data_IF_006956937434
#
_entry.id   IF_006956937434
#
_cell.length_a   1.000
_cell.length_b   1.000
_cell.length_c   1.000
_cell.angle_alpha   90.00
_cell.angle_beta   90.00
_cell.angle_gamma   90.00
#
_symmetry.space_group_name_H-M   'P 1'
#
loop_
_entity.id
_entity.type
_entity.pdbx_description
1 polymer ?
#
# COMPACT_ATOMS: atom_id res chain seq x y z
N UNK A 1 50.37 -40.74 -30.41
CA UNK A 1 50.53 -41.23 -28.99
C UNK A 1 51.05 -39.93 -28.27
N UNK A 2 50.53 -39.53 -27.03
CA UNK A 2 50.05 -40.17 -25.87
C UNK A 2 48.44 -39.35 -26.05
N UNK A 3 47.18 -39.92 -25.94
CA UNK A 3 47.02 -40.97 -24.18
C UNK A 3 45.61 -39.54 -23.95
N UNK A 4 44.23 -39.64 -23.87
CA UNK A 4 43.17 -39.21 -23.87
C UNK A 4 42.68 -39.38 -22.07
N UNK A 5 42.97 -38.25 -21.28
CA UNK A 5 42.67 -38.41 -19.65
C UNK A 5 40.82 -38.50 -20.34
N UNK A 6 40.01 -39.51 -19.01
CA UNK A 6 38.97 -40.27 -18.81
C UNK A 6 37.92 -38.89 -18.22
N UNK A 7 36.78 -38.80 -18.59
CA UNK A 7 35.66 -37.96 -18.29
C UNK A 7 34.81 -39.26 -17.47
N UNK A 8 34.93 -39.15 -16.44
CA UNK A 8 33.62 -39.81 -15.23
C UNK A 8 32.24 -39.09 -15.25
N UNK A 9 31.45 -40.06 -15.67
CA UNK A 9 29.77 -39.84 -16.38
C UNK A 9 29.02 -40.39 -15.24
N UNK A 10 29.25 -39.56 -14.20
CA UNK A 10 28.75 -39.04 -13.26
C UNK A 10 28.78 -38.12 -12.46
N UNK A 11 29.13 -37.31 -12.56
CA UNK A 11 28.69 -35.72 -12.06
C UNK A 11 27.45 -35.03 -12.33
N UNK A 12 26.16 -35.64 -11.59
CA UNK A 12 24.92 -34.58 -11.89
C UNK A 12 25.39 -33.15 -11.44
N UNK A 13 24.71 -32.66 -12.16
CA UNK A 13 24.57 -31.19 -11.87
C UNK A 13 24.00 -30.49 -10.59
N UNK A 14 24.70 -30.13 -9.64
CA UNK A 14 24.02 -29.50 -7.63
C UNK A 14 22.86 -29.11 -8.51
N UNK A 15 21.37 -29.22 -7.98
CA UNK A 15 20.07 -28.57 -7.91
C UNK A 15 20.41 -27.46 -7.34
N UNK A 16 20.05 -26.48 -7.17
CA UNK A 16 20.56 -24.90 -6.58
C UNK A 16 18.91 -24.79 -6.00
N UNK A 17 18.16 -25.17 -6.40
CA UNK A 17 16.48 -24.59 -5.62
C UNK A 17 15.93 -25.51 -4.38
N UNK A 18 16.57 -26.86 -4.00
CA UNK A 18 15.91 -27.07 -2.80
C UNK A 18 16.08 -26.62 -1.88
N UNK A 19 14.49 -26.27 -0.63
CA UNK A 19 15.10 -25.39 0.28
C UNK A 19 15.40 -26.56 1.33
N UNK A 20 16.25 -25.67 2.51
CA UNK A 20 17.02 -26.17 3.35
C UNK A 20 15.84 -27.37 4.15
N UNK A 21 14.70 -27.22 4.62
CA UNK A 21 14.05 -28.21 5.08
C UNK A 21 13.98 -30.20 4.49
N UNK A 22 14.44 -29.84 3.54
CA UNK A 22 13.94 -31.17 2.83
C UNK A 22 15.15 -31.99 2.60
N UNK A 23 16.45 -31.19 3.04
CA UNK A 23 17.65 -31.81 2.78
C UNK A 23 18.06 -32.62 4.25
N UNK A 24 17.60 -32.54 5.30
CA UNK A 24 17.26 -33.02 6.88
C UNK A 24 16.44 -34.63 6.74
N UNK A 25 16.09 -35.04 5.52
CA UNK A 25 15.29 -36.16 5.62
C UNK A 25 15.66 -37.47 5.09
N UNK A 26 16.74 -36.96 4.55
CA UNK A 26 17.07 -38.05 3.04
C UNK A 26 18.80 -39.01 3.62
N UNK A 27 19.12 -38.73 4.80
CA UNK A 27 20.19 -39.14 5.39
C UNK A 27 19.61 -40.86 6.65
N UNK A 28 18.90 -41.21 5.84
CA UNK A 28 19.73 -42.64 6.84
C UNK A 28 18.99 -43.76 5.80
N UNK A 29 19.98 -44.99 6.35
CA UNK A 29 20.10 -46.07 4.87
C UNK A 29 18.58 -47.16 5.65
N UNK A 30 18.18 -47.78 4.49
CA UNK A 30 17.18 -48.45 4.58
C UNK A 30 17.91 -50.44 5.16
N UNK A 31 16.73 -50.94 5.82
CA UNK A 31 16.43 -52.19 5.38
C UNK A 31 14.73 -52.91 5.11
N UNK A 32 14.78 -54.14 4.21
CA UNK A 32 13.95 -53.98 3.12
C UNK A 32 12.72 -54.75 4.05
N UNK A 33 11.65 -54.63 3.16
CA UNK A 33 10.89 -56.17 2.82
C UNK A 33 9.73 -55.96 1.78
N UNK A 34 10.23 -56.44 1.04
CA UNK A 34 9.02 -57.74 0.26
C UNK A 34 7.72 -57.20 -0.37
N UNK A 35 7.56 -57.47 -1.70
CA UNK A 35 6.48 -57.06 -2.30
C UNK A 35 5.10 -57.90 -1.66
N UNK A 36 3.96 -57.83 -2.21
CA UNK A 36 2.84 -58.46 -2.53
C UNK A 36 1.59 -57.28 -3.01
N UNK A 37 1.08 -57.65 -4.03
CA UNK A 37 -0.10 -57.08 -4.95
C UNK A 37 -1.11 -57.89 -3.92
N UNK A 38 -2.62 -57.45 -3.83
CA UNK A 38 -3.98 -57.62 -4.29
C UNK A 38 -4.92 -56.56 -4.10
N UNK A 39 -5.55 -55.83 -4.84
CA UNK A 39 -7.03 -55.71 -4.15
C UNK A 39 -7.95 -57.15 -4.50
N UNK A 40 -9.03 -56.94 -3.82
CA UNK A 40 -10.49 -56.66 -4.44
C UNK A 40 -11.18 -56.10 -3.06
N UNK A 41 -12.56 -55.38 -4.06
CA UNK A 41 -14.02 -55.04 -3.71
C UNK A 41 -14.20 -54.37 -2.61
N UNK A 42 -15.24 -53.62 -2.59
CA UNK A 42 -16.12 -52.68 -1.81
C UNK A 42 -17.12 -53.70 -0.47
N UNK A 43 -17.96 -53.18 0.28
CA UNK A 43 -19.08 -53.43 0.39
C UNK A 43 -19.72 -51.79 1.04
N UNK A 44 -21.18 -51.21 0.31
CA UNK A 44 -21.77 -50.50 0.47
C UNK A 44 -22.49 -50.58 1.70
N UNK A 45 -23.29 -48.83 2.22
CA UNK A 45 -24.30 -49.11 3.69
C UNK A 45 -23.54 -48.50 4.62
N UNK A 46 -23.90 -47.48 5.67
CA UNK A 46 -25.24 -46.63 5.26
C UNK A 46 -25.23 -45.40 6.41
N UNK A 47 -25.97 -44.76 6.28
CA UNK A 47 -26.12 -43.24 6.68
C UNK A 47 -26.82 -43.01 8.00
N UNK A 48 -26.68 -43.11 9.26
CA UNK A 48 -27.80 -42.00 10.39
C UNK A 48 -27.52 -40.60 10.50
N UNK A 49 -28.03 -39.65 9.94
CA UNK A 49 -29.11 -38.83 10.90
C UNK A 49 -28.39 -38.96 12.58
N UNK A 50 -28.85 -37.25 12.51
CA UNK A 50 -28.47 -36.39 13.40
C UNK A 50 -29.91 -36.40 14.97
N UNK A 51 -29.45 -35.75 15.97
CA UNK A 51 -30.37 -35.60 16.86
C UNK A 51 -29.92 -34.13 17.72
N UNK A 52 -31.46 -33.62 17.92
CA UNK A 52 -31.26 -32.07 18.95
C UNK A 52 -30.51 -32.45 20.51
N UNK A 53 -30.34 -31.21 20.83
CA UNK A 53 -30.15 -31.18 22.20
C UNK A 53 -31.49 -30.92 23.00
N UNK A 54 -31.19 -30.88 24.19
CA UNK A 54 -31.28 -29.74 25.89
C UNK A 54 -30.12 -29.82 26.14
N UNK A 55 -30.28 -28.28 26.47
CA UNK A 55 -29.43 -27.81 28.24
C UNK A 55 -30.25 -28.23 29.67
N UNK A 56 -29.96 -27.21 30.76
CA UNK A 56 -29.00 -26.86 30.92
C UNK A 56 -28.45 -26.90 32.69
N UNK A 57 -27.28 -27.15 33.21
CA UNK A 57 -26.74 -27.21 34.10
C UNK A 57 -25.57 -26.10 34.69
N UNK A 58 -25.31 -25.60 35.45
CA UNK A 58 -24.78 -24.22 36.32
C UNK A 58 -23.66 -24.86 36.94
N UNK A 59 -22.49 -24.59 36.74
CA UNK A 59 -21.12 -24.14 37.29
C UNK A 59 -20.48 -25.18 38.63
N UNK A 60 -18.96 -25.40 38.76
CA UNK A 60 -18.55 -24.06 38.66
C UNK A 60 -17.17 -23.94 38.50
N UNK A 61 -16.06 -23.20 38.54
CA UNK A 61 -14.64 -22.65 38.23
C UNK A 61 -13.68 -24.00 38.87
N UNK A 62 -12.49 -23.35 37.88
CA UNK A 62 -11.40 -23.25 38.70
C UNK A 62 -10.22 -22.04 38.26
N UNK A 63 -9.89 -21.24 39.25
CA UNK A 63 -8.92 -19.86 39.10
C UNK A 63 -7.90 -19.63 37.94
N UNK A 64 -7.17 -19.11 37.19
CA UNK A 64 -6.14 -18.63 37.65
C UNK A 64 -5.09 -19.13 36.00
N UNK A 65 -4.65 -18.03 35.53
CA UNK A 65 -3.14 -17.22 35.31
C UNK A 65 -3.16 -16.60 33.77
N UNK A 66 -2.66 -15.27 34.77
CA UNK A 66 -2.45 -14.16 33.32
C UNK A 66 -1.16 -14.30 32.48
N UNK A 67 -0.67 -14.10 31.39
CA UNK A 67 0.57 -13.25 30.72
C UNK A 67 0.70 -11.99 30.64
N UNK A 68 1.66 -11.00 30.54
CA UNK A 68 1.23 -9.66 30.30
C UNK A 68 1.13 -9.34 29.69
N UNK A 69 0.25 -8.36 29.38
CA UNK A 69 0.79 -6.97 28.73
C UNK A 69 1.40 -6.38 27.38
N UNK A 70 0.36 -6.02 26.18
CA UNK A 70 0.80 -5.73 25.32
C UNK A 70 0.10 -3.99 25.65
N UNK A 71 1.07 -3.15 24.88
CA UNK A 71 0.82 -1.66 25.37
C UNK A 71 -0.59 -1.56 24.01
N UNK A 72 -1.74 -0.94 24.96
CA UNK A 72 -2.82 -0.77 24.27
C UNK A 72 -2.88 1.24 23.56
N UNK A 73 -2.82 1.25 22.64
CA UNK A 73 -3.30 2.70 22.21
C UNK A 73 -4.72 3.17 22.58
N UNK A 74 -4.66 3.84 23.45
CA UNK A 74 -5.76 3.61 24.05
C UNK A 74 -6.30 4.97 23.46
N UNK A 75 -7.30 4.95 22.41
CA UNK A 75 -8.63 5.69 22.20
C UNK A 75 -8.82 6.07 23.17
N UNK A 76 -9.18 7.00 23.71
CA UNK A 76 -9.63 7.73 25.08
C UNK A 76 -10.97 8.20 24.97
N UNK A 77 -12.28 6.96 25.03
CA UNK A 77 -13.30 7.23 24.92
C UNK A 77 -14.22 7.15 26.59
N UNK A 78 -13.55 8.29 27.40
CA UNK A 78 -14.54 8.96 28.38
C UNK A 78 -14.57 10.68 28.60
N UNK A 79 -15.43 10.49 29.62
CA UNK A 79 -16.54 10.82 29.34
C UNK A 79 -17.65 12.66 28.88
N UNK A 80 -19.14 12.36 29.59
CA UNK A 80 -19.68 13.59 28.47
C UNK A 80 -20.09 14.64 29.01
N UNK A 81 -19.83 15.74 28.23
CA UNK A 81 -20.59 17.75 27.96
C UNK A 81 -20.17 18.25 26.34
N UNK A 82 -20.92 18.14 25.82
CA UNK A 82 -21.98 18.59 25.67
C UNK A 82 -22.35 18.46 24.31
N UNK A 83 -23.30 17.22 24.39
CA UNK A 83 -24.60 17.26 23.01
C UNK A 83 -25.03 18.54 22.55
N UNK A 84 -25.09 18.52 21.88
CA UNK A 84 -25.82 19.59 20.41
C UNK A 84 -25.67 21.07 19.73
N UNK A 85 -24.32 20.53 19.31
CA UNK A 85 -23.92 21.21 18.37
C UNK A 85 -23.24 20.39 17.28
N UNK A 86 -23.68 19.99 16.11
CA UNK A 86 -22.77 19.16 15.34
C UNK A 86 -21.84 19.97 14.83
N UNK A 87 -20.74 19.59 14.81
CA UNK A 87 -19.10 19.57 14.76
C UNK A 87 -19.41 19.95 13.13
N UNK A 88 -18.97 21.48 13.29
CA UNK A 88 -19.14 22.18 11.53
C UNK A 88 -17.55 22.48 11.19
N UNK A 89 -17.09 21.72 10.15
CA UNK A 89 -16.02 21.63 9.80
C UNK A 89 -15.46 23.14 9.21
N UNK A 90 -14.65 23.86 9.73
CA UNK A 90 -14.31 25.00 8.94
C UNK A 90 -13.33 25.62 7.43
N UNK A 91 -13.46 24.35 7.41
CA UNK A 91 -11.97 23.65 5.84
C UNK A 91 -12.50 22.78 5.40
N UNK A 92 -11.86 22.78 4.15
CA UNK A 92 -11.73 21.18 3.38
C UNK A 92 -10.76 20.23 3.84
N UNK A 93 -9.99 20.80 5.04
CA UNK A 93 -9.12 19.60 5.57
C UNK A 93 -9.72 19.16 6.76
N UNK A 94 -10.26 20.22 7.47
CA UNK A 94 -11.86 19.40 8.42
C UNK A 94 -12.75 18.37 8.27
N UNK A 95 -13.07 18.55 6.84
CA UNK A 95 -14.07 17.69 6.17
C UNK A 95 -13.68 16.76 6.02
N UNK A 96 -12.08 16.52 5.33
CA UNK A 96 -11.38 15.37 5.59
C UNK A 96 -11.51 14.67 6.68
N UNK A 97 -10.75 15.32 7.68
CA UNK A 97 -10.17 14.77 8.94
C UNK A 97 -11.59 14.02 9.95
N UNK A 98 -13.02 15.09 9.44
CA UNK A 98 -13.93 14.19 10.23
C UNK A 98 -14.40 12.94 9.17
N UNK A 99 -14.31 12.92 7.66
CA UNK A 99 -14.88 11.98 7.23
C UNK A 99 -13.91 10.55 7.72
N UNK A 100 -12.03 11.54 7.70
CA UNK A 100 -11.38 10.21 8.28
C UNK A 100 -11.73 9.47 9.73
N UNK A 101 -12.14 10.27 10.56
CA UNK A 101 -12.55 9.79 11.88
C UNK A 101 -13.82 8.93 11.92
N UNK A 102 -15.23 9.36 11.19
CA UNK A 102 -16.44 8.67 10.94
C UNK A 102 -15.93 7.43 10.15
N UNK A 103 -15.19 7.30 8.98
CA UNK A 103 -14.44 6.13 8.71
C UNK A 103 -13.77 5.14 9.36
N UNK A 104 -13.08 5.61 10.63
CA UNK A 104 -12.19 4.74 11.53
C UNK A 104 -10.89 4.49 10.87
N UNK A 105 -10.42 5.73 9.91
CA UNK A 105 -9.26 6.16 8.55
C UNK A 105 -8.04 6.46 9.44
N UNK A 106 -7.17 5.78 10.44
CA UNK A 106 -6.31 6.31 10.82
C UNK A 106 -5.17 7.17 10.00
N UNK A 107 -4.83 6.47 8.60
CA UNK A 107 -4.12 6.74 7.36
C UNK A 107 -4.54 7.48 6.59
N UNK A 108 -5.95 7.86 6.51
CA UNK A 108 -6.98 9.02 5.72
C UNK A 108 -6.81 10.37 6.78
N UNK A 109 -7.03 10.07 8.02
CA UNK A 109 -6.69 11.26 8.87
C UNK A 109 -5.22 11.81 8.87
N UNK A 110 -4.09 11.21 8.48
CA UNK A 110 -2.52 11.29 8.75
C UNK A 110 -2.40 11.88 7.20
N UNK A 111 -2.58 11.11 6.15
CA UNK A 111 -2.41 11.67 4.64
C UNK A 111 -2.98 12.72 4.39
N UNK A 112 -4.47 13.79 5.14
CA UNK A 112 -4.98 14.36 5.25
C UNK A 112 -3.99 15.59 6.10
N UNK A 113 -3.21 15.46 6.97
CA UNK A 113 -2.75 16.05 7.89
C UNK A 113 -1.36 16.50 7.37
N UNK A 114 -0.82 15.51 6.72
CA UNK A 114 0.58 15.37 5.87
C UNK A 114 0.71 16.52 4.56
N UNK A 115 -0.23 17.18 4.17
CA UNK A 115 -0.97 18.05 2.60
C UNK A 115 -1.43 19.05 3.72
N UNK A 116 -1.71 19.10 4.83
CA UNK A 116 -2.58 20.28 5.41
C UNK A 116 -1.61 21.45 5.68
N UNK A 117 -1.74 22.69 5.98
CA UNK A 117 -1.70 23.66 6.31
C UNK A 117 -2.11 23.71 7.95
N UNK A 118 -1.12 24.13 8.56
CA UNK A 118 -1.40 24.25 10.08
C UNK A 118 -1.42 25.11 10.64
N UNK A 119 -2.04 26.03 11.65
CA UNK A 119 -1.72 26.82 12.50
C UNK A 119 -1.08 26.85 13.74
N UNK A 120 0.52 27.04 13.79
CA UNK A 120 0.88 26.54 15.25
C UNK A 120 1.02 28.54 16.06
N UNK A 121 0.37 28.30 17.26
CA UNK A 121 0.63 29.66 18.11
C UNK A 121 2.43 29.50 18.52
N UNK A 122 2.65 31.24 18.38
CA UNK A 122 3.82 31.36 18.86
C UNK A 122 4.38 31.27 19.94
N UNK A 123 5.04 31.38 20.60
CA UNK A 123 5.62 31.55 22.06
C UNK A 123 6.03 33.12 22.31
N UNK A 124 5.07 33.61 23.11
CA UNK A 124 5.58 35.37 23.00
C UNK A 124 6.65 35.73 23.53
N UNK A 125 7.76 34.79 23.75
CA UNK A 125 8.94 34.84 23.94
C UNK A 125 10.27 34.59 22.66
N UNK A 126 9.10 34.19 21.52
CA UNK A 126 9.89 34.08 20.28
C UNK A 126 10.34 35.26 19.64
N UNK A 127 11.34 35.13 18.38
CA UNK A 127 12.06 36.99 18.25
C UNK A 127 10.69 36.84 16.94
N UNK A 128 10.24 38.05 16.62
CA UNK A 128 8.99 38.64 15.70
C UNK A 128 9.48 37.67 14.40
N UNK A 129 8.67 37.45 13.83
CA UNK A 129 8.82 36.67 12.23
C UNK A 129 9.41 35.67 11.95
N UNK A 130 10.30 35.10 13.20
CA UNK A 130 10.96 33.84 13.58
C UNK A 130 10.75 32.64 12.86
N UNK A 131 11.10 31.44 12.46
CA UNK A 131 10.17 30.46 11.84
C UNK A 131 10.72 28.90 12.48
N UNK A 132 9.92 27.80 13.16
CA UNK A 132 9.72 26.42 13.45
C UNK A 132 11.47 26.32 13.33
N UNK A 133 13.00 25.93 14.07
CA UNK A 133 13.62 25.42 13.46
C UNK A 133 15.00 27.02 12.89
N UNK A 134 14.44 28.13 13.24
CA UNK A 134 15.17 29.22 13.05
C UNK A 134 16.03 29.72 14.78
N UNK A 135 16.90 30.08 14.64
CA UNK A 135 17.31 30.61 15.31
C UNK A 135 16.88 31.71 16.28
N UNK A 136 16.24 31.81 17.11
CA UNK A 136 15.10 32.55 18.12
C UNK A 136 13.66 32.33 17.79
N UNK A 137 13.32 31.29 17.18
CA UNK A 137 11.92 31.03 17.16
C UNK A 137 12.21 29.73 18.71
N UNK A 138 10.72 30.21 19.53
CA UNK A 138 10.52 29.26 20.66
C UNK A 138 9.74 28.18 20.36
N UNK A 139 9.73 27.25 20.51
CA UNK A 139 8.14 26.09 20.57
C UNK A 139 7.28 26.49 21.42
N UNK A 140 6.04 26.86 21.38
CA UNK A 140 4.83 27.03 22.09
C UNK A 140 4.87 25.77 22.80
N UNK A 141 4.43 24.96 24.10
CA UNK A 141 4.30 23.70 24.69
C UNK A 141 3.33 23.78 25.97
N UNK A 142 2.38 22.57 25.95
CA UNK A 142 1.74 22.30 27.04
C UNK A 142 2.17 21.12 27.63
N UNK A 143 1.47 20.81 28.83
CA UNK A 143 1.55 19.78 29.74
C UNK A 143 0.52 19.04 30.06
N UNK A 144 0.06 17.92 29.84
CA UNK A 144 -1.13 17.57 30.25
C UNK A 144 -0.32 15.82 30.76
N UNK A 145 -0.98 15.48 31.78
CA UNK A 145 -0.43 14.63 32.74
C UNK A 145 1.12 13.67 32.49
N UNK A 146 2.02 14.92 33.25
CA UNK A 146 3.10 15.08 32.71
C UNK A 146 4.17 14.85 31.24
N UNK A 147 3.19 14.66 29.94
CA UNK A 147 3.80 15.10 28.88
C UNK A 147 3.82 16.03 28.23
N UNK A 148 4.89 16.69 28.27
CA UNK A 148 4.96 18.00 27.31
C UNK A 148 4.26 17.60 25.47
N UNK A 149 3.70 18.58 25.34
CA UNK A 149 2.97 18.44 24.04
C UNK A 149 3.14 19.78 23.29
N UNK A 150 3.12 19.96 22.08
CA UNK A 150 3.03 20.62 21.01
C UNK A 150 1.49 21.20 20.57
N UNK A 151 0.71 22.14 20.15
CA UNK A 151 -0.32 21.90 19.80
C UNK A 151 -0.55 22.55 18.45
N UNK A 152 -1.23 22.35 17.42
CA UNK A 152 -1.71 22.95 16.41
C UNK A 152 -2.66 23.00 15.95
N UNK A 153 -3.55 24.25 15.15
CA UNK A 153 -4.53 24.00 14.60
C UNK A 153 -4.76 23.68 13.01
N UNK A 154 -5.93 23.32 12.71
CA UNK A 154 -5.88 23.66 11.15
C UNK A 154 -7.24 24.47 10.91
N UNK A 155 -7.59 25.32 12.09
CA UNK A 155 -8.44 26.58 12.01
C UNK A 155 -8.19 27.76 12.44
N UNK A 156 -8.35 28.83 12.11
CA UNK A 156 -8.58 29.72 13.23
C UNK A 156 -9.85 29.72 14.74
N UNK A 157 -11.03 28.84 13.97
CA UNK A 157 -11.90 28.45 14.63
C UNK A 157 -11.86 27.43 15.40
N UNK A 158 -11.15 26.35 15.54
CA UNK A 158 -10.29 25.25 16.46
C UNK A 158 -9.37 26.18 17.16
N UNK A 159 -8.51 27.24 16.70
CA UNK A 159 -7.88 28.04 17.93
C UNK A 159 -8.88 28.74 18.51
N UNK A 160 -9.49 29.58 18.60
CA UNK A 160 -9.98 30.65 19.12
C UNK A 160 -11.17 29.76 20.17
N UNK A 161 -11.84 28.18 20.19
CA UNK A 161 -12.16 27.67 21.09
C UNK A 161 -11.33 27.40 22.01
N UNK A 162 -9.86 26.96 21.84
CA UNK A 162 -9.12 26.87 23.07
C UNK A 162 -8.20 27.54 23.33
N UNK A 163 -7.49 28.60 22.84
CA UNK A 163 -6.90 29.76 23.14
C UNK A 163 -7.65 31.49 22.85
N UNK A 164 -7.70 31.97 24.89
CA UNK A 164 -8.59 32.91 24.75
C UNK A 164 -7.31 34.38 23.80
N UNK A 165 -8.16 35.38 23.26
CA UNK A 165 -7.53 36.15 22.29
C UNK A 165 -6.47 37.44 22.52
N UNK A 166 -5.29 38.15 22.01
CA UNK A 166 -5.36 37.44 20.86
C UNK A 166 -3.75 36.30 20.60
N UNK A 167 -4.01 35.55 20.20
CA UNK A 167 -2.27 34.88 19.86
C UNK A 167 -1.75 34.45 18.82
N UNK A 168 -0.59 35.04 18.98
CA UNK A 168 0.16 35.38 17.31
C UNK A 168 0.18 34.00 16.82
N UNK A 169 -0.08 33.37 15.25
CA UNK A 169 -0.01 32.07 14.76
C UNK A 169 1.11 32.10 13.99
N UNK A 170 1.94 31.26 13.21
CA UNK A 170 2.07 31.37 12.19
C UNK A 170 2.19 30.21 11.21
N UNK A 171 1.07 30.07 9.88
CA UNK A 171 0.81 28.95 8.89
C UNK A 171 1.97 28.27 8.69
N UNK A 172 2.13 26.74 9.02
CA UNK A 172 3.38 26.08 8.26
C UNK A 172 2.27 25.30 7.97
N UNK A 173 3.23 24.59 6.45
CA UNK A 173 3.21 22.98 6.33
C UNK A 173 3.05 22.26 7.22
N UNK A 174 2.33 21.32 7.38
CA UNK A 174 2.85 20.43 8.67
C UNK A 174 3.78 19.38 8.27
N UNK A 175 3.99 18.76 7.10
CA UNK A 175 5.37 18.35 7.17
C UNK A 175 6.56 19.05 6.54
N UNK A 176 7.01 20.14 6.71
CA UNK A 176 7.48 21.22 7.08
C UNK A 176 7.51 21.12 8.38
N UNK A 177 7.07 21.51 9.44
CA UNK A 177 6.98 21.42 10.98
C UNK A 177 7.49 20.23 11.45
N UNK A 178 6.66 19.11 11.13
CA UNK A 178 7.10 17.69 11.63
C UNK A 178 9.17 17.35 11.43
N UNK A 179 9.15 17.89 10.09
CA UNK A 179 10.81 17.65 10.56
C UNK A 179 11.82 18.36 10.89
N UNK A 180 11.33 19.69 11.44
CA UNK A 180 12.23 20.76 12.45
C UNK A 180 11.29 19.99 14.21
N UNK A 181 10.71 19.22 14.60
CA UNK A 181 10.33 19.02 15.46
C UNK A 181 11.31 18.92 16.54
N UNK A 182 11.20 19.90 17.60
CA UNK A 182 12.53 20.03 18.72
C UNK A 182 12.90 18.93 19.59
N UNK A 183 11.92 18.15 19.92
CA UNK A 183 12.43 16.82 20.73
C UNK A 183 11.31 15.90 20.58
N UNK A 184 12.02 14.43 20.36
CA UNK A 184 11.13 13.53 20.07
C UNK A 184 10.57 13.11 21.23
N UNK A 185 10.71 13.51 22.77
CA UNK A 185 10.04 12.92 23.56
C UNK A 185 8.35 13.79 23.47
N UNK A 186 8.38 14.88 22.99
CA UNK A 186 7.32 16.09 23.22
C UNK A 186 5.94 15.08 21.71
N UNK A 187 5.09 15.18 22.57
CA UNK A 187 3.88 14.92 21.80
C UNK A 187 3.10 15.98 20.97
N UNK A 188 2.38 15.43 20.04
CA UNK A 188 1.93 16.64 19.14
C UNK A 188 0.42 16.40 18.99
N UNK A 189 -0.07 17.79 19.41
CA UNK A 189 -1.87 17.63 19.46
C UNK A 189 -2.13 18.36 18.41
N UNK A 190 -3.44 17.76 17.83
CA UNK A 190 -4.20 18.77 16.73
C UNK A 190 -5.80 19.00 17.29
N UNK A 191 -6.21 20.20 17.48
CA UNK A 191 -7.66 20.41 17.37
C UNK A 191 -8.16 19.34 18.51
N UNK A 192 -7.31 20.09 19.86
CA UNK A 192 -7.33 18.75 21.18
C UNK A 192 -8.40 19.26 21.65
N UNK A 193 -9.62 17.80 21.87
CA UNK A 193 -10.81 18.43 22.96
C UNK A 193 -12.13 18.80 21.55
N UNK A 194 -11.55 18.65 19.93
CA UNK A 194 -12.41 18.27 18.89
C UNK A 194 -12.64 17.40 18.37
N UNK A 195 -13.72 16.86 17.85
CA UNK A 195 -14.52 15.60 16.89
C UNK A 195 -13.05 14.88 16.36
N UNK A 196 -12.22 15.93 15.46
CA UNK A 196 -10.96 15.67 14.72
C UNK A 196 -10.19 16.21 15.03
N UNK A 197 -10.17 15.81 16.29
CA UNK A 197 -8.58 15.80 17.56
C UNK A 197 -7.87 14.61 17.57
N UNK A 198 -6.48 14.97 17.46
CA UNK A 198 -5.72 13.62 17.59
C UNK A 198 -4.76 14.11 18.33
N UNK A 199 -3.93 12.99 19.27
CA UNK A 199 -2.75 13.29 19.80
C UNK A 199 -2.01 12.18 19.02
N UNK A 200 -0.33 12.47 18.97
CA UNK A 200 0.59 11.73 18.41
C UNK A 200 1.59 11.57 19.51
N UNK A 201 2.29 10.77 20.09
CA UNK A 201 3.88 10.54 20.51
C UNK A 201 4.60 10.92 19.92
N UNK A 202 5.67 11.26 20.33
CA UNK A 202 7.15 12.38 19.50
C UNK A 202 8.14 11.22 19.09
N UNK A 203 7.94 10.65 19.30
CA UNK A 203 8.53 9.39 18.43
C UNK A 203 7.80 9.01 17.10
N UNK A 204 6.31 8.83 17.00
CA UNK A 204 5.56 8.58 16.02
C UNK A 204 5.70 10.03 15.10
N UNK A 205 5.64 10.89 15.28
CA UNK A 205 6.41 12.21 14.58
C UNK A 205 7.32 12.48 14.25
N UNK A 206 7.88 12.00 14.85
CA UNK A 206 9.42 11.91 14.17
C UNK A 206 9.23 10.55 13.15
N UNK A 207 9.38 9.31 13.72
CA UNK A 207 8.82 8.11 12.36
C UNK A 207 8.04 9.21 11.40
N UNK A 208 7.18 9.48 10.81
CA UNK A 208 6.16 10.36 10.28
C UNK A 208 7.00 11.76 9.59
N UNK A 209 7.84 12.44 9.93
CA UNK A 209 8.69 13.04 9.47
C UNK A 209 10.16 12.49 8.61
N UNK A 210 10.32 11.31 9.17
CA UNK A 210 11.41 10.62 8.22
C UNK A 210 10.72 10.01 6.94
N UNK A 211 9.40 9.27 6.86
CA UNK A 211 8.62 8.69 5.64
C UNK A 211 8.52 9.94 4.96
N UNK A 212 7.79 11.26 5.44
CA UNK A 212 7.46 12.25 4.57
C UNK A 212 9.10 12.94 3.63
N UNK A 213 9.68 12.70 4.30
CA UNK A 213 10.90 12.73 3.65
C UNK A 213 11.35 11.52 2.62
N UNK A 214 11.53 10.18 2.81
CA UNK A 214 11.25 9.04 1.60
C UNK A 214 10.54 9.41 0.91
N UNK A 215 9.29 9.98 0.73
CA UNK A 215 8.48 10.17 0.04
C UNK A 215 8.52 11.19 -0.78
N UNK A 216 9.06 12.10 -0.24
CA UNK A 216 10.00 13.73 -1.08
C UNK A 216 8.54 14.70 -0.81
N UNK A 217 7.83 14.42 0.48
CA UNK A 217 6.67 15.15 0.44
C UNK A 217 7.88 16.47 1.69
N UNK A 218 7.94 17.57 1.45
CA UNK A 218 8.59 18.48 1.91
C UNK A 218 9.87 19.31 1.05
N UNK A 219 10.35 18.84 -0.22
CA UNK A 219 11.11 19.47 -0.98
C UNK A 219 10.73 20.46 -1.80
N UNK A 220 9.66 21.03 -1.65
CA UNK A 220 9.19 22.26 -2.21
C UNK A 220 9.61 23.39 -1.23
N UNK A 221 11.10 23.73 -1.65
CA UNK A 221 11.39 24.88 -1.00
C UNK A 221 10.74 26.44 -0.78
N UNK A 222 10.78 26.54 0.20
CA UNK A 222 10.49 28.21 0.39
C UNK A 222 10.38 28.88 -0.90
N UNK A 223 9.43 29.09 -1.40
CA UNK A 223 8.97 30.10 -2.42
C UNK A 223 8.01 31.01 -1.45
N UNK A 224 8.70 31.78 -0.86
CA UNK A 224 8.07 33.26 -0.58
C UNK A 224 7.64 33.62 -2.10
N UNK A 225 6.78 34.36 -2.51
CA UNK A 225 6.23 34.60 -4.23
C UNK A 225 7.28 35.55 -4.55
N UNK A 226 8.41 35.07 -5.50
CA UNK A 226 9.39 36.53 -5.72
C UNK A 226 8.61 36.15 -6.97
N UNK A 227 7.51 37.31 -7.47
CA UNK A 227 7.72 37.72 -9.38
C UNK A 227 8.00 36.76 -10.23
N UNK A 228 6.36 36.34 -11.18
CA UNK A 228 6.68 35.90 -11.94
C UNK A 228 7.87 35.62 -12.93
N UNK A 229 8.51 34.25 -12.50
CA UNK A 229 9.37 33.52 -13.46
C UNK A 229 8.19 33.16 -14.05
N UNK A 230 8.17 32.75 -15.17
CA UNK A 230 7.56 31.60 -16.68
C UNK A 230 7.36 30.73 -15.53
N UNK A 231 5.65 30.16 -15.63
CA UNK A 231 5.47 29.05 -14.98
C UNK A 231 6.01 27.56 -16.04
N UNK A 232 6.98 26.29 -15.83
CA UNK A 232 6.92 25.30 -16.39
C UNK A 232 5.64 25.43 -16.57
N UNK A 233 4.96 25.07 -17.73
CA UNK A 233 3.88 24.72 -18.14
C UNK A 233 3.02 23.31 -17.47
N UNK A 234 1.96 23.83 -16.45
CA UNK A 234 1.13 23.34 -15.53
C UNK A 234 0.85 21.73 -15.99
N UNK A 235 1.71 20.93 -16.14
CA UNK A 235 1.02 19.22 -16.89
C UNK A 235 0.09 19.06 -15.94
N UNK A 236 -0.86 19.16 -16.42
CA UNK A 236 -3.00 18.45 -15.89
C UNK A 236 -2.44 17.40 -15.20
N UNK A 237 -1.99 17.21 -14.05
CA UNK A 237 -2.51 15.97 -13.38
C UNK A 237 -3.49 15.21 -13.66
N UNK A 238 -3.13 14.00 -14.37
CA UNK A 238 -4.71 13.12 -14.68
C UNK A 238 -5.25 12.85 -13.70
N UNK A 239 -6.72 13.33 -13.61
CA UNK A 239 -8.05 12.73 -12.56
C UNK A 239 -8.35 11.83 -13.16
N UNK A 240 -8.28 10.53 -12.67
CA UNK A 240 -8.81 9.16 -13.09
C UNK A 240 -10.57 9.51 -13.40
N UNK A 241 -10.80 8.76 -14.03
CA UNK A 241 -12.71 8.80 -14.56
C UNK A 241 -13.25 8.55 -13.11
N UNK A 242 -14.22 9.18 -12.89
CA UNK A 242 -15.29 8.55 -11.95
C UNK A 242 -16.20 7.60 -11.99
N UNK A 243 -15.43 6.41 -11.62
CA UNK A 243 -15.44 4.97 -11.88
C UNK A 243 -17.08 4.62 -10.90
N UNK A 244 -18.26 3.78 -12.23
CA UNK A 244 -19.58 3.83 -11.25
C UNK A 244 -19.00 2.86 -10.30
N UNK A 245 -19.67 2.76 -9.29
CA UNK A 245 -18.94 1.59 -8.06
C UNK A 245 -20.31 0.17 -8.31
N UNK A 246 -21.22 0.70 -9.09
CA UNK A 246 -21.70 -0.67 -9.30
C UNK A 246 -21.57 -1.90 -10.22
N UNK A 247 -20.33 -0.99 -10.93
CA UNK A 247 -19.00 -1.97 -11.99
C UNK A 247 -18.21 -2.78 -11.36
N UNK A 248 -17.59 -3.95 -11.60
CA UNK A 248 -16.55 -4.41 -11.39
C UNK A 248 -15.16 -3.67 -11.59
N UNK A 249 -14.31 -3.21 -10.84
CA UNK A 249 -13.15 -2.14 -11.58
C UNK A 249 -12.72 -3.15 -12.50
N UNK A 250 -11.79 -2.83 -13.16
CA UNK A 250 -11.00 -3.37 -14.44
C UNK A 250 -9.72 -3.15 -14.40
N UNK A 251 -8.86 -4.31 -13.77
CA UNK A 251 -7.35 -4.11 -13.67
C UNK A 251 -7.26 -4.77 -14.84
N UNK A 252 -5.67 -4.26 -14.72
CA UNK A 252 -4.54 -4.22 -16.13
C UNK A 252 -3.02 -4.82 -15.71
N UNK A 253 -2.71 -5.57 -16.38
CA UNK A 253 -1.35 -5.87 -16.26
C UNK A 253 -0.63 -6.36 -17.11
N UNK A 254 0.50 -4.93 -17.60
CA UNK A 254 1.78 -5.27 -18.42
C UNK A 254 2.41 -6.93 -18.56
N UNK A 255 1.99 -7.73 -19.81
CA UNK A 255 2.92 -9.08 -20.07
C UNK A 255 3.57 -8.69 -21.56
N UNK A 256 4.97 -9.61 -21.03
CA UNK A 256 6.18 -9.47 -21.81
C UNK A 256 5.73 -10.06 -22.84
N UNK A 257 6.60 -9.65 -23.70
CA UNK A 257 6.06 -10.18 -25.15
C UNK A 257 6.60 -11.91 -25.14
N UNK A 258 7.94 -12.14 -24.72
CA UNK A 258 8.22 -13.60 -24.28
C UNK A 258 6.86 -14.48 -23.35
N UNK A 259 5.87 -14.07 -22.74
CA UNK A 259 5.14 -14.61 -22.00
C UNK A 259 3.90 -14.72 -22.94
N UNK A 260 3.29 -14.24 -24.08
CA UNK A 260 2.33 -14.85 -24.86
C UNK A 260 2.33 -15.61 -25.43
N UNK A 261 2.73 -16.56 -25.57
CA UNK A 261 2.93 -18.22 -25.87
C UNK A 261 2.26 -18.60 -24.84
N UNK A 262 2.08 -18.61 -23.86
CA UNK A 262 1.43 -18.96 -22.66
C UNK A 262 0.47 -18.81 -22.04
N UNK A 263 -0.49 -17.60 -22.39
CA UNK A 263 -1.74 -17.64 -22.82
C UNK A 263 -2.14 -18.13 -23.96
N UNK A 264 -1.65 -17.56 -25.10
CA UNK A 264 -2.12 -18.33 -26.49
C UNK A 264 -2.53 -18.86 -27.08
N UNK A 265 -1.15 -20.04 -26.19
CA UNK A 265 -0.60 -21.51 -27.03
C UNK A 265 -1.40 -22.54 -25.81
N UNK A 266 -0.75 -21.89 -24.62
CA UNK A 266 -0.57 -23.16 -23.69
C UNK A 266 -1.92 -22.68 -22.64
N UNK A 267 -3.06 -21.69 -23.15
CA UNK A 267 -4.55 -21.49 -22.30
C UNK A 267 -4.06 -21.61 -20.61
N UNK A 268 -3.07 -20.54 -20.46
CA UNK A 268 -2.46 -19.45 -19.32
C UNK A 268 -3.86 -18.68 -18.68
N UNK A 269 -4.15 -19.17 -17.86
CA UNK A 269 -5.63 -18.55 -16.94
C UNK A 269 -5.17 -17.83 -15.85
N UNK A 270 -4.21 -17.71 -15.42
CA UNK A 270 -3.77 -16.64 -13.95
C UNK A 270 -2.92 -15.71 -13.88
N UNK A 271 -3.44 -15.07 -12.71
CA UNK A 271 -2.55 -13.82 -12.99
C UNK A 271 -1.68 -13.60 -11.69
N UNK A 272 -0.64 -13.30 -11.73
CA UNK A 272 -0.18 -13.09 -10.26
C UNK A 272 1.23 -11.26 -10.52
N UNK A 273 1.66 -11.29 -9.45
CA UNK A 273 2.21 -10.05 -9.11
C UNK A 273 1.56 -8.54 -9.20
N UNK A 274 2.41 -7.40 -9.91
CA UNK A 274 1.67 -6.07 -9.62
C UNK A 274 0.65 -6.06 -11.10
N UNK A 275 -0.14 -5.40 -10.54
CA UNK A 275 -1.25 -4.82 -11.52
C UNK A 275 -1.96 -4.05 -11.27
N UNK A 276 -2.47 -3.10 -12.07
CA UNK A 276 -3.23 -1.40 -11.90
C UNK A 276 -4.58 -1.44 -11.84
N UNK A 277 -5.38 -0.16 -11.92
CA UNK A 277 -6.13 -0.34 -12.38
C UNK A 277 -6.51 0.42 -13.84
N UNK A 278 -7.37 -0.41 -14.52
CA UNK A 278 -6.88 0.12 -16.19
C UNK A 278 -7.69 1.27 -16.22
N UNK A 279 -8.58 2.07 -15.75
CA UNK A 279 -8.53 3.63 -15.68
C UNK A 279 -7.81 4.59 -15.48
N UNK A 280 -7.10 4.51 -14.10
CA UNK A 280 -6.22 5.12 -13.60
C UNK A 280 -4.87 4.67 -14.97
N UNK A 281 -4.60 4.32 -15.77
CA UNK A 281 -4.05 4.15 -16.79
C UNK A 281 -4.31 4.59 -18.09
N UNK A 282 -5.48 4.92 -18.39
CA UNK A 282 -6.18 5.17 -19.91
C UNK A 282 -5.97 6.35 -20.60
N UNK A 283 -4.67 7.13 -19.95
CA UNK A 283 -4.33 8.12 -20.76
C UNK A 283 -2.78 7.66 -21.13
N UNK A 284 -2.22 6.54 -20.65
CA UNK A 284 -0.86 5.96 -20.94
C UNK A 284 -1.36 5.50 -22.23
N UNK A 285 -1.43 5.87 -23.01
CA UNK A 285 -1.82 4.92 -24.87
C UNK A 285 -0.39 4.54 -25.42
N UNK A 286 1.21 4.88 -24.97
CA UNK A 286 2.50 4.28 -26.10
C UNK A 286 2.89 3.15 -25.08
N UNK A 287 3.74 2.34 -25.54
CA UNK A 287 4.60 1.70 -25.10
C UNK A 287 5.65 2.37 -23.90
N UNK A 288 6.09 3.62 -24.05
CA UNK A 288 6.83 4.48 -23.32
C UNK A 288 6.36 5.11 -22.38
N UNK A 289 5.69 5.20 -22.45
CA UNK A 289 4.17 5.34 -21.29
C UNK A 289 4.43 4.68 -20.47
N UNK A 290 3.60 3.81 -21.03
CA UNK A 290 3.44 2.42 -19.57
C UNK A 290 4.35 2.04 -19.34
N UNK A 291 5.93 2.35 -19.74
CA UNK A 291 6.66 1.74 -19.65
C UNK A 291 7.38 2.68 -17.94
N UNK A 292 7.68 3.94 -18.90
CA UNK A 292 8.46 4.86 -17.76
C UNK A 292 7.15 4.93 -16.46
N UNK A 293 6.29 4.88 -16.52
CA UNK A 293 4.95 4.94 -15.47
C UNK A 293 4.91 3.71 -14.47
N UNK A 294 4.70 2.71 -15.09
CA UNK A 294 5.02 1.73 -14.36
C UNK A 294 6.42 0.66 -13.82
N UNK A 295 7.37 1.71 -13.98
CA UNK A 295 8.73 1.33 -13.77
C UNK A 295 9.07 0.05 -14.17
N UNK A 296 8.91 -0.28 -15.70
CA UNK A 296 9.59 -1.21 -15.94
C UNK A 296 11.03 -1.77 -16.79
N UNK A 297 11.63 -0.14 -16.64
CA UNK A 297 12.91 -0.59 -16.72
C UNK A 297 14.15 -1.05 -15.90
N UNK A 298 13.60 -1.96 -14.92
CA UNK A 298 14.31 -2.84 -14.05
C UNK A 298 15.53 -3.68 -14.53
N UNK A 299 16.99 -3.77 -13.76
CA UNK A 299 17.52 -4.85 -14.19
C UNK A 299 16.87 -6.27 -14.80
N UNK A 300 17.46 -6.50 -16.20
CA UNK A 300 17.16 -7.84 -16.57
C UNK A 300 15.41 -7.59 -17.14
N UNK A 301 15.11 -6.31 -17.27
CA UNK A 301 13.28 -6.37 -17.50
C UNK A 301 13.14 -7.62 -19.08
N UNK A 302 12.08 -7.41 -19.34
CA UNK A 302 11.70 -8.23 -20.57
C UNK A 302 11.28 -7.33 -21.74
N UNK A 303 10.77 -6.50 -20.77
CA UNK A 303 9.97 -4.65 -21.72
C UNK A 303 11.01 -4.21 -22.05
N UNK A 304 11.01 -3.72 -23.25
CA UNK A 304 11.22 -2.46 -24.14
C UNK A 304 10.88 -1.27 -24.13
N UNK A 305 11.77 -0.34 -24.18
CA UNK A 305 10.64 1.68 -23.82
C UNK A 305 10.47 1.61 -25.26
N UNK A 306 11.41 1.16 -26.24
CA UNK A 306 10.80 1.53 -27.74
C UNK A 306 10.42 0.43 -28.21
N UNK A 307 9.77 -0.07 -27.19
CA UNK A 307 8.94 -1.42 -28.80
C UNK A 307 8.26 -0.80 -29.12
N UNK A 308 7.87 -1.37 -30.89
CA UNK A 308 6.80 -1.24 -31.16
C UNK A 308 5.33 -1.83 -31.24
N UNK A 309 5.38 -2.00 -29.74
CA UNK A 309 4.09 -2.42 -29.19
C UNK A 309 4.53 -3.24 -27.66
N UNK A 310 3.61 -3.23 -26.73
CA UNK A 310 3.24 -3.70 -25.39
C UNK A 310 1.94 -4.31 -25.60
N UNK A 311 1.87 -5.07 -24.59
CA UNK A 311 1.09 -6.15 -24.23
C UNK A 311 0.29 -5.96 -22.78
N UNK A 312 -0.91 -5.94 -22.88
CA UNK A 312 -1.75 -5.81 -21.14
C UNK A 312 -3.02 -6.94 -21.06
N UNK A 313 -3.03 -7.50 -20.59
CA UNK A 313 -3.96 -8.34 -19.79
C UNK A 313 -5.38 -7.14 -19.34
N UNK A 314 -6.68 -7.22 -19.51
CA UNK A 314 -7.45 -6.70 -18.88
C UNK A 314 -8.61 -7.48 -18.61
N UNK A 315 -9.47 -6.99 -17.17
CA UNK A 315 -9.73 -7.86 -16.54
C UNK A 315 -10.82 -7.61 -15.53
N UNK A 316 -12.31 -7.86 -15.31
CA UNK A 316 -13.10 -7.19 -14.19
C UNK A 316 -12.82 -8.09 -13.16
N UNK A 317 -12.48 -7.12 -12.04
CA UNK A 317 -12.28 -7.60 -10.53
C UNK A 317 -13.24 -7.84 -9.80
N UNK A 318 -13.80 -8.88 -10.11
CA UNK A 318 -15.32 -9.09 -9.25
C UNK A 318 -15.02 -9.83 -7.94
N UNK A 319 -13.87 -9.97 -7.27
CA UNK A 319 -13.17 -10.40 -6.17
C UNK A 319 -12.00 -9.42 -6.02
N UNK A 320 -12.69 -7.96 -5.32
CA UNK A 320 -11.80 -6.47 -4.92
C UNK A 320 -10.69 -7.21 -3.73
N UNK A 321 -11.00 -8.10 -3.10
CA UNK A 321 -10.14 -8.41 -1.76
C UNK A 321 -8.60 -9.18 -2.26
N UNK A 322 -8.58 -10.34 -3.43
CA UNK A 322 -7.56 -10.15 -4.20
C UNK A 322 -6.43 -9.29 -4.51
N UNK A 323 -6.89 -8.39 -4.79
CA UNK A 323 -5.84 -7.00 -4.84
C UNK A 323 -5.56 -6.36 -3.61
N UNK A 324 -4.27 -6.54 -3.24
CA UNK A 324 -4.35 -5.75 -1.83
C UNK A 324 -2.85 -4.72 -2.28
N UNK A 325 -2.80 -3.88 -2.09
CA UNK A 325 -1.77 -2.26 -1.70
C UNK A 325 -0.76 -3.13 -1.27
N UNK A 326 0.61 -3.57 -1.86
CA UNK A 326 1.52 -4.05 -1.73
C UNK A 326 2.63 -3.01 -0.24
N UNK A 327 2.03 -3.08 0.49
CA UNK A 327 2.64 -2.10 1.69
C UNK A 327 4.02 -3.24 2.20
N UNK A 328 4.76 -2.76 1.91
CA UNK A 328 6.31 -3.89 2.11
C UNK A 328 8.24 -2.83 1.99
N UNK A 329 8.50 -3.50 1.40
CA UNK A 329 10.45 -3.22 1.32
C UNK A 329 10.60 -4.21 0.65
N UNK A 330 12.28 -4.13 0.30
CA UNK A 330 13.31 -5.05 -0.27
C UNK A 330 13.98 -5.37 0.43
N UNK A 331 13.54 -5.48 1.84
CA UNK A 331 14.46 -6.38 2.71
C UNK A 331 13.20 -6.21 3.60
N UNK A 332 13.39 -7.13 4.80
CA UNK A 332 12.42 -7.35 6.42
C UNK A 332 12.32 -6.30 7.01
N UNK A 333 13.32 -5.36 7.30
CA UNK A 333 12.99 -4.19 7.86
C UNK A 333 12.70 -3.18 7.32
N UNK A 334 12.32 -2.58 5.87
CA UNK A 334 11.22 -1.91 5.22
C UNK A 334 10.62 -2.57 5.31
N UNK A 335 9.98 -3.76 4.69
CA UNK A 335 8.71 -4.65 4.97
C UNK A 335 8.12 -3.91 6.62
N UNK A 336 8.97 -4.35 7.81
CA UNK A 336 8.10 -3.95 8.96
C UNK A 336 8.00 -2.38 8.98
N UNK A 337 8.69 -1.64 8.33
CA UNK A 337 8.54 -0.35 8.69
C UNK A 337 7.70 0.38 7.97
N UNK A 338 7.26 -0.56 6.97
CA UNK A 338 5.88 -0.31 6.49
C UNK A 338 4.36 -0.81 6.96
N UNK A 339 4.98 -1.40 7.86
CA UNK A 339 3.93 -2.51 8.14
C UNK A 339 3.17 -2.84 7.55
N UNK A 340 3.98 -3.78 6.54
CA UNK A 340 3.73 -3.78 5.48
C UNK A 340 3.46 -5.72 5.51
N UNK A 341 3.70 -6.35 4.23
CA UNK A 341 3.07 -7.65 4.03
C UNK A 341 4.19 -8.31 3.05
N UNK A 342 4.96 -7.31 2.25
CA UNK A 342 5.61 -7.61 0.95
C UNK A 342 7.09 -7.37 1.04
N UNK A 343 7.66 -8.25 1.01
CA UNK A 343 9.27 -8.48 0.58
C UNK A 343 9.21 -8.38 -1.41
N UNK A 344 9.97 -7.42 -1.65
CA UNK A 344 10.32 -7.54 -3.55
C UNK A 344 11.69 -7.02 -3.70
N UNK A 345 11.77 -6.87 -4.52
CA UNK A 345 13.53 -7.07 -5.31
C UNK A 345 12.89 -5.07 -5.84
N UNK A 346 14.10 -4.77 -5.74
CA UNK A 346 14.13 -3.37 -6.44
C UNK A 346 13.60 -3.56 -8.22
N UNK A 347 12.50 -2.54 -8.31
CA UNK A 347 12.44 -1.16 -8.08
C UNK A 347 11.66 -0.99 -7.24
N UNK A 348 11.06 -2.12 -6.32
CA UNK A 348 9.82 -2.08 -5.83
C UNK A 348 10.18 -1.06 -4.44
N UNK A 349 9.23 -0.11 -4.50
CA UNK A 349 9.10 0.90 -3.20
C UNK A 349 8.24 0.98 -2.07
N UNK A 350 7.29 -0.03 -2.46
CA UNK A 350 6.31 -0.87 -0.91
C UNK A 350 5.64 0.36 -0.71
N UNK A 351 5.20 1.23 -1.29
CA UNK A 351 4.22 2.58 -0.11
C UNK A 351 3.04 2.12 -1.64
N UNK A 352 2.55 1.23 -2.37
CA UNK A 352 1.74 1.29 -2.34
C UNK A 352 1.39 1.72 -4.10
N UNK A 353 2.40 2.56 -4.73
CA UNK A 353 2.92 3.15 -5.74
C UNK A 353 3.64 2.52 -6.71
N UNK A 354 3.49 2.72 -8.48
CA UNK A 354 4.45 1.73 -9.53
C UNK A 354 5.67 2.86 -9.30
N UNK A 355 6.87 2.04 -9.08
CA UNK A 355 8.00 3.08 -8.99
C UNK A 355 8.76 3.87 -10.29
N UNK A 356 7.82 3.71 -10.84
CA UNK A 356 8.00 5.04 -12.27
C UNK A 356 8.37 5.85 -11.77
N UNK A 357 9.60 6.87 -12.88
CA UNK A 357 10.28 8.03 -12.47
C UNK A 357 9.16 8.90 -13.50
N UNK A 358 8.14 8.53 -14.60
CA UNK A 358 7.39 10.03 -14.60
C UNK A 358 6.46 10.83 -13.47
N UNK A 359 6.26 12.05 -14.09
CA UNK A 359 4.79 12.36 -13.32
C UNK A 359 3.92 11.82 -12.73
N UNK A 360 3.37 10.46 -13.69
CA UNK A 360 2.30 10.15 -12.90
C UNK A 360 2.81 9.43 -11.74
N UNK A 361 1.38 9.49 -11.14
CA UNK A 361 1.44 8.59 -9.72
C UNK A 361 0.06 7.58 -9.62
N UNK A 362 0.86 6.22 -9.80
CA UNK A 362 0.24 4.87 -10.35
C UNK A 362 0.06 4.33 -9.22
N UNK A 363 -1.61 3.82 -9.08
CA UNK A 363 -1.68 3.25 -7.51
C UNK A 363 -1.21 1.42 -7.83
N UNK A 364 -0.24 0.52 -7.07
CA UNK A 364 -0.31 -0.21 -7.14
C UNK A 364 -0.87 -1.52 -6.67
N UNK A 365 -1.25 -2.48 -6.95
CA UNK A 365 -1.52 -3.34 -6.26
C UNK A 365 -0.97 -4.62 -6.36
N UNK A 366 -1.11 -5.52 -5.38
CA UNK A 366 0.04 -7.01 -5.43
C UNK A 366 -1.31 -8.16 -5.77
N UNK A 367 -1.30 -9.13 -6.32
CA UNK A 367 -2.01 -10.37 -6.06
C UNK A 367 -1.21 -11.35 -6.44
N UNK A 368 -1.63 -12.48 -5.64
CA UNK A 368 -0.58 -13.74 -5.50
C UNK A 368 -0.74 -14.36 -6.33
N UNK A 369 -1.98 -14.82 -6.62
CA UNK A 369 -2.56 -15.72 -8.02
C UNK A 369 -3.77 -15.96 -7.98
N UNK A 370 -4.07 -15.14 -9.33
CA UNK A 370 -5.67 -15.36 -8.94
C UNK A 370 -5.66 -16.20 -10.55
N UNK A 371 -6.98 -16.60 -10.64
CA UNK A 371 -7.24 -17.13 -11.94
C UNK A 371 -8.06 -16.16 -12.77
N UNK A 372 -8.32 -15.55 -13.86
CA UNK A 372 -8.72 -14.72 -14.45
C UNK A 372 -10.30 -14.66 -14.58
N UNK A 373 -11.31 -14.19 -15.22
CA UNK A 373 -12.30 -14.50 -14.79
C UNK A 373 -12.62 -14.60 -16.83
N UNK A 374 -13.93 -15.55 -17.00
CA UNK A 374 -14.63 -15.56 -18.33
C UNK A 374 -14.50 -14.13 -19.13
N UNK A 375 -13.90 -14.05 -20.69
CA UNK A 375 -14.41 -12.75 -21.10
C UNK A 375 -12.78 -11.62 -20.98
N UNK A 376 -11.65 -11.83 -19.95
CA UNK A 376 -10.69 -11.38 -19.95
C UNK A 376 -9.50 -11.03 -21.18
N UNK A 377 -9.39 -10.30 -21.02
CA UNK A 377 -8.92 -9.93 -22.71
C UNK A 377 -7.64 -9.64 -22.36
N UNK A 378 -6.57 -9.78 -23.53
CA UNK A 378 -5.31 -9.74 -24.02
C UNK A 378 -5.04 -8.40 -25.23
N UNK A 379 -4.53 -7.17 -24.68
CA UNK A 379 -4.61 -6.56 -25.37
C UNK A 379 -3.02 -5.87 -26.32
N UNK A 380 -3.13 -5.54 -27.57
CA UNK A 380 -1.94 -5.12 -27.79
C UNK A 380 -1.86 -3.30 -28.19
N UNK A 381 -0.96 -2.28 -27.74
CA UNK A 381 -0.80 -1.25 -27.35
C UNK A 381 0.55 -0.42 -28.48
N UNK A 382 0.36 -0.01 -29.52
CA UNK A 382 1.37 1.12 -30.68
C UNK A 382 1.66 1.97 -30.42
N UNK A 383 2.52 2.16 -30.48
CA UNK A 383 3.36 3.20 -30.64
C UNK A 383 2.45 4.78 -30.89
N UNK A 384 1.81 4.51 -31.85
CA UNK A 384 0.92 5.43 -32.25
C UNK A 384 -0.40 5.68 -31.22
N UNK A 385 -0.22 4.75 -30.09
CA UNK A 385 -1.85 4.62 -29.04
C UNK A 385 -3.03 3.81 -29.78
N UNK A 386 -2.69 3.41 -30.85
CA UNK A 386 -3.71 2.13 -31.40
C UNK A 386 -3.44 1.31 -30.56
N UNK A 387 -4.97 0.75 -29.88
CA UNK A 387 -5.37 -0.43 -28.90
C UNK A 387 -5.98 -1.24 -29.64
N UNK A 388 -5.52 -2.67 -29.38
CA UNK A 388 -6.64 -3.68 -29.97
C UNK A 388 -6.13 -4.83 -29.27
N UNK A 389 -8.05 -5.53 -28.89
CA UNK A 389 -8.01 -6.52 -28.43
C UNK A 389 -7.44 -7.61 -29.53
N UNK A 390 -6.32 -8.43 -28.88
CA UNK A 390 -5.92 -9.81 -29.69
C UNK A 390 -6.54 -10.96 -29.09
N UNK A 391 -6.58 -11.29 -27.50
CA UNK A 391 -7.44 -12.84 -27.77
C UNK A 391 -8.29 -12.22 -26.79
N UNK A 392 -9.16 -13.39 -26.33
CA UNK A 392 -10.16 -12.99 -25.11
C UNK A 392 -10.29 -14.62 -24.82
N UNK A 393 -9.99 -14.66 -22.90
CA UNK A 393 -10.39 -15.97 -22.22
C UNK A 393 -11.59 -16.44 -22.26
N UNK A 394 -11.73 -17.79 -22.68
CA UNK A 394 -12.80 -18.73 -22.63
C UNK A 394 -12.66 -19.58 -22.02
N UNK A 395 -12.96 -19.65 -20.19
CA UNK A 395 -12.90 -19.89 -19.21
C UNK A 395 -13.87 -21.67 -19.22
N UNK A 396 -14.14 -22.00 -20.05
CA UNK A 396 -14.97 -23.10 -20.37
C UNK A 396 -14.13 -23.77 -21.21
N UNK A 397 -13.70 -23.67 -21.92
CA UNK A 397 -12.99 -24.44 -22.91
C UNK A 397 -11.15 -24.09 -22.43
N UNK A 398 -11.28 -23.12 -21.69
CA UNK A 398 -9.53 -23.18 -20.96
C UNK A 398 -8.58 -22.61 -22.10
N UNK A 399 -9.23 -22.11 -23.18
CA UNK A 399 -8.28 -21.18 -24.22
C UNK A 399 -8.14 -19.96 -24.53
N UNK A 400 -7.65 -19.18 -24.80
CA UNK A 400 -7.17 -17.91 -25.36
C UNK A 400 -7.51 -17.81 -27.04
N UNK A 401 -9.46 -17.04 -26.67
CA UNK A 401 -9.33 -17.21 -28.15
C UNK A 401 -8.79 -16.36 -28.90
N UNK A 402 -8.37 -16.05 -30.03
CA UNK A 402 -7.80 -14.63 -31.18
C UNK A 402 -8.82 -13.88 -31.32
N UNK A 403 -8.47 -12.78 -31.73
CA UNK A 403 -9.84 -11.76 -32.10
C UNK A 403 -9.11 -11.30 -33.66
N UNK A 404 -9.54 -11.79 -34.83
CA UNK A 404 -9.71 -11.22 -35.40
C UNK A 404 -8.68 -11.53 -36.57
N UNK A 405 -8.25 -12.88 -36.15
CA UNK A 405 -7.65 -14.09 -37.43
C UNK A 405 -9.11 -14.59 -38.07
N UNK A 406 -8.77 -14.15 -39.24
CA UNK A 406 -10.39 -15.18 -40.26
C UNK A 406 -10.22 -16.65 -40.34
#
# INVERSE_FOLDING_TARGET
MPAADDVDPRSTPVDLWTPAAERAAQTSPAAPNTAAQASPAAPTTAVPASPAAPGPTTDPAPTGSTPPGTPSTTVGADTPATADEPFLPANEVEENLLDAVGAGSTDGFLSTLLLARVLLPVNPDSVAGSRPGEPGFQWRTGTTDGETYVVVYTSPERLAEHDVPPVETIEVRFVQLIRRWPDPGWAFAVNPGSPVGAKLPGEQIVALASWAAEVGLGDEADVEPVAAAEAPAERTRYAPPVTDPSRPVVMQKAVAPSQLAYYLERGYDRVSGFVHRAGELAHLTTPAELHDALGLGYPDSPFARDAEATYVLRWPAYRPSLYRIPYGGQNEAAMRAMEGWVIERAPFRGNGFAPGESSDVVAEFKVDSARLPHGAQLWRIGTEGTERVIAVLDTDALVWRRVGEP
#
